data_IF_392939183085
#
_entry.id   IF_392939183085
#
_cell.length_a   1.000
_cell.length_b   1.000
_cell.length_c   1.000
_cell.angle_alpha   90.00
_cell.angle_beta   90.00
_cell.angle_gamma   90.00
#
_symmetry.space_group_name_H-M   'P 1'
#
loop_
_entity.id
_entity.type
_entity.pdbx_description
1 polymer ?
#
# COMPACT_ATOMS: atom_id res chain seq x y z
N UNK A 1 -30.24 31.67 23.89
CA UNK A 1 -30.06 31.23 22.68
C UNK A 1 -29.55 29.65 23.10
N UNK A 2 -30.03 29.16 22.40
CA UNK A 2 -30.22 27.63 22.46
C UNK A 2 -28.86 27.07 21.44
N UNK A 3 -28.34 26.63 21.95
CA UNK A 3 -26.72 25.28 21.15
C UNK A 3 -27.93 24.05 20.92
N UNK A 4 -27.61 23.49 19.55
CA UNK A 4 -28.23 22.82 18.58
C UNK A 4 -27.26 21.48 19.09
N UNK A 5 -28.08 20.73 19.72
CA UNK A 5 -27.86 19.09 20.05
C UNK A 5 -27.49 18.60 19.01
N UNK A 6 -25.82 17.84 18.28
CA UNK A 6 -25.46 17.20 17.67
C UNK A 6 -25.89 15.87 18.24
N UNK A 7 -26.91 15.06 17.28
CA UNK A 7 -26.81 13.66 17.32
C UNK A 7 -25.81 12.70 16.85
N UNK A 8 -25.40 12.20 18.36
CA UNK A 8 -24.25 10.96 18.12
C UNK A 8 -25.07 9.51 17.19
N UNK A 9 -24.52 9.74 16.40
CA UNK A 9 -24.27 8.03 16.03
C UNK A 9 -24.55 6.91 16.64
N UNK A 10 -25.04 5.73 17.00
CA UNK A 10 -24.84 4.49 17.47
C UNK A 10 -23.63 3.98 16.79
N UNK A 11 -22.58 3.75 17.21
CA UNK A 11 -21.90 2.21 16.67
C UNK A 11 -22.24 0.83 17.12
N UNK A 12 -23.32 0.09 16.45
CA UNK A 12 -23.33 -1.05 16.69
C UNK A 12 -23.50 -1.86 14.92
N UNK A 13 -22.46 -2.56 14.85
CA UNK A 13 -22.34 -3.46 13.84
C UNK A 13 -22.56 -4.55 14.26
N UNK A 14 -23.62 -4.82 13.70
CA UNK A 14 -24.75 -6.81 14.00
C UNK A 14 -24.88 -7.05 12.46
N UNK A 15 -24.23 -8.23 12.33
CA UNK A 15 -24.33 -8.47 10.71
C UNK A 15 -25.97 -8.92 10.93
N UNK A 16 -26.19 -8.58 9.28
CA UNK A 16 -28.11 -8.90 8.99
C UNK A 16 -27.85 -9.23 7.81
N UNK A 17 -28.22 -10.99 7.86
CA UNK A 17 -29.19 -11.04 6.89
C UNK A 17 -28.73 -11.65 5.30
N UNK A 18 -28.00 -11.98 4.95
CA UNK A 18 -27.95 -13.00 3.34
C UNK A 18 -28.88 -11.66 2.27
N UNK A 19 -28.41 -11.52 1.20
CA UNK A 19 -28.82 -11.20 -0.13
C UNK A 19 -27.70 -11.42 -0.79
N UNK A 20 -28.18 -12.81 -1.78
CA UNK A 20 -27.20 -12.87 -2.78
C UNK A 20 -27.21 -12.01 -3.82
N UNK A 21 -26.14 -11.87 -4.44
CA UNK A 21 -26.30 -10.75 -5.61
C UNK A 21 -25.60 -11.62 -6.61
N UNK A 22 -26.60 -11.92 -7.50
CA UNK A 22 -26.39 -11.84 -8.78
C UNK A 22 -25.09 -11.83 -9.63
N UNK A 23 -24.30 -12.14 -8.86
CA UNK A 23 -23.06 -11.08 -10.06
C UNK A 23 -22.71 -12.05 -11.50
N UNK A 24 -23.95 -12.58 -11.99
CA UNK A 24 -23.65 -13.44 -12.95
C UNK A 24 -24.30 -12.50 -14.48
N UNK A 25 -25.00 -11.22 -14.24
CA UNK A 25 -24.98 -10.57 -15.31
C UNK A 25 -24.39 -9.10 -15.65
N UNK A 26 -23.18 -8.67 -14.97
CA UNK A 26 -22.09 -7.77 -15.60
C UNK A 26 -21.17 -8.35 -16.39
N UNK A 27 -20.43 -9.47 -16.12
CA UNK A 27 -19.38 -10.45 -16.75
C UNK A 27 -19.74 -10.55 -18.09
N UNK A 28 -20.79 -10.66 -19.04
CA UNK A 28 -21.26 -10.74 -20.59
C UNK A 28 -20.73 -9.86 -21.27
N UNK A 29 -20.92 -8.71 -20.68
CA UNK A 29 -20.70 -7.29 -21.55
C UNK A 29 -19.44 -7.38 -21.54
N UNK A 30 -18.32 -7.31 -20.98
CA UNK A 30 -16.69 -7.16 -20.93
C UNK A 30 -16.23 -8.27 -21.81
N UNK A 31 -16.69 -9.28 -21.97
CA UNK A 31 -15.96 -10.31 -22.87
C UNK A 31 -16.42 -10.46 -24.25
N UNK A 32 -17.99 -9.42 -24.86
CA UNK A 32 -18.51 -9.59 -25.92
C UNK A 32 -17.43 -8.17 -26.68
N UNK A 33 -17.03 -7.00 -25.62
CA UNK A 33 -16.09 -5.92 -26.04
C UNK A 33 -15.05 -6.42 -26.52
N UNK A 34 -13.81 -7.61 -25.81
CA UNK A 34 -12.77 -8.23 -26.37
C UNK A 34 -12.80 -8.43 -27.44
N UNK A 35 -14.11 -9.05 -27.90
CA UNK A 35 -13.92 -9.81 -29.35
C UNK A 35 -14.05 -8.78 -30.56
N UNK A 36 -14.81 -7.68 -30.61
CA UNK A 36 -14.76 -6.38 -31.24
C UNK A 36 -13.42 -6.08 -31.58
N UNK A 37 -12.67 -5.77 -30.70
CA UNK A 37 -11.39 -5.16 -30.76
C UNK A 37 -10.30 -5.76 -31.53
N UNK A 38 -9.78 -7.07 -31.73
CA UNK A 38 -9.47 -7.75 -32.84
C UNK A 38 -9.76 -7.70 -34.06
N UNK A 39 -10.45 -7.05 -34.94
CA UNK A 39 -11.48 -7.06 -35.74
C UNK A 39 -11.11 -5.73 -36.87
N UNK A 40 -10.46 -5.25 -36.13
CA UNK A 40 -10.60 -3.68 -36.87
C UNK A 40 -9.91 -2.16 -36.22
N UNK A 41 -9.15 -1.80 -36.71
CA UNK A 41 -7.81 -1.35 -36.57
C UNK A 41 -6.72 -1.19 -35.75
N UNK A 42 -5.56 -1.18 -36.22
CA UNK A 42 -4.68 -0.86 -34.64
C UNK A 42 -4.66 -0.32 -34.14
N UNK A 43 -5.53 -0.79 -32.95
CA UNK A 43 -5.56 -0.47 -31.47
C UNK A 43 -4.48 -0.09 -30.78
N UNK A 44 -4.06 0.62 -30.49
CA UNK A 44 -2.65 1.33 -30.04
C UNK A 44 -2.72 0.50 -28.13
N UNK A 45 -1.49 -0.08 -27.71
CA UNK A 45 -1.41 -0.66 -26.69
C UNK A 45 -2.16 0.68 -25.50
N UNK A 46 -1.91 1.43 -25.50
CA UNK A 46 -2.37 3.01 -24.69
C UNK A 46 -3.65 2.86 -24.93
N UNK A 47 -4.66 2.68 -25.63
CA UNK A 47 -6.34 2.34 -25.69
C UNK A 47 -6.26 0.81 -25.20
N UNK A 48 -5.85 -0.04 -25.48
CA UNK A 48 -5.63 -1.59 -24.57
C UNK A 48 -5.61 -1.08 -23.16
N UNK A 49 -4.47 -0.70 -22.86
CA UNK A 49 -4.23 -0.18 -21.64
C UNK A 49 -5.70 0.69 -20.44
N UNK A 50 -6.13 1.63 -21.29
CA UNK A 50 -7.07 2.21 -21.07
C UNK A 50 -8.51 1.44 -20.88
N UNK A 51 -8.36 0.23 -21.92
CA UNK A 51 -9.86 -0.59 -21.50
C UNK A 51 -9.40 -1.43 -20.37
N UNK A 52 -8.46 -1.97 -19.87
CA UNK A 52 -8.02 -2.51 -18.72
C UNK A 52 -8.28 -1.69 -17.37
N UNK A 53 -7.74 -0.65 -18.04
CA UNK A 53 -7.62 0.08 -16.47
C UNK A 53 -9.14 -0.03 -15.69
N UNK A 54 -10.15 0.64 -17.29
CA UNK A 54 -11.92 0.63 -17.03
C UNK A 54 -12.57 -0.67 -16.02
N UNK A 55 -11.97 -2.13 -16.31
CA UNK A 55 -12.27 -2.79 -16.16
C UNK A 55 -11.25 -3.51 -14.46
N UNK A 56 -10.01 -2.77 -14.30
CA UNK A 56 -9.13 -3.27 -12.95
C UNK A 56 -10.32 -2.18 -11.84
N UNK A 57 -10.36 -1.18 -12.23
CA UNK A 57 -11.29 -0.35 -11.91
C UNK A 57 -12.05 -0.38 -10.85
N UNK A 58 -13.58 -1.13 -11.56
CA UNK A 58 -14.47 -1.84 -11.42
C UNK A 58 -14.31 -2.62 -10.29
N UNK A 59 -13.36 -3.54 -10.34
CA UNK A 59 -13.24 -4.66 -8.91
C UNK A 59 -12.94 -3.67 -7.89
N UNK A 60 -13.91 -3.16 -6.87
CA UNK A 60 -13.84 -2.61 -5.52
C UNK A 60 -12.78 -3.73 -4.53
N UNK A 61 -11.40 -3.37 -4.67
CA UNK A 61 -10.74 -4.26 -4.10
C UNK A 61 -10.34 -3.66 -2.53
N UNK A 62 -10.98 -2.46 -2.31
CA UNK A 62 -10.37 -2.36 -0.78
C UNK A 62 -9.80 -3.34 0.15
N UNK A 63 -8.76 -2.76 0.92
CA UNK A 63 -7.77 -3.73 1.15
C UNK A 63 -8.61 -4.70 2.78
N UNK A 64 -10.10 -3.64 3.23
CA UNK A 64 -11.04 -4.68 3.71
C UNK A 64 -11.39 -6.35 3.08
N UNK A 65 -11.54 -6.03 1.58
CA UNK A 65 -12.70 -6.95 0.66
C UNK A 65 -11.90 -7.83 -0.11
N UNK A 66 -12.23 -9.00 -0.99
CA UNK A 66 -11.30 -10.05 -1.05
C UNK A 66 -10.53 -9.49 -3.04
N UNK A 67 -9.37 -9.50 -2.88
CA UNK A 67 -8.89 -9.18 -4.24
C UNK A 67 -9.10 -10.18 -5.49
N UNK A 68 -9.66 -11.77 -5.14
CA UNK A 68 -9.68 -12.78 -5.89
C UNK A 68 -10.06 -12.76 -7.47
N UNK A 69 -11.84 -11.80 -6.99
CA UNK A 69 -11.96 -11.79 -8.72
C UNK A 69 -11.38 -10.71 -9.94
N UNK A 70 -10.66 -9.79 -8.87
CA UNK A 70 -9.39 -9.27 -9.71
C UNK A 70 -8.44 -10.48 -10.15
N UNK A 71 -7.93 -10.88 -9.78
CA UNK A 71 -6.93 -12.21 -9.64
C UNK A 71 -7.36 -12.73 -10.93
N UNK A 72 -8.53 -13.37 -10.55
CA UNK A 72 -8.67 -14.52 -11.58
C UNK A 72 -9.08 -14.10 -12.86
N UNK A 73 -9.40 -12.82 -12.89
CA UNK A 73 -9.31 -11.99 -14.42
C UNK A 73 -8.26 -11.82 -14.83
N UNK A 74 -7.22 -11.05 -14.09
CA UNK A 74 -5.54 -11.01 -14.62
C UNK A 74 -5.18 -12.74 -15.15
N UNK A 75 -5.27 -13.60 -14.83
CA UNK A 75 -5.11 -14.67 -14.83
C UNK A 75 -5.95 -14.98 -16.13
N UNK A 76 -6.84 -15.33 -16.41
CA UNK A 76 -7.78 -15.43 -17.45
C UNK A 76 -6.91 -14.67 -18.68
N UNK A 77 -6.61 -13.19 -18.55
CA UNK A 77 -6.11 -12.11 -19.40
C UNK A 77 -4.56 -12.99 -19.80
N UNK A 78 -3.99 -13.02 -18.75
CA UNK A 78 -2.75 -13.56 -19.39
C UNK A 78 -2.46 -14.81 -19.97
N UNK A 79 -3.69 -15.96 -19.52
CA UNK A 79 -3.62 -17.40 -20.42
C UNK A 79 -4.34 -16.72 -22.11
N UNK A 80 -4.31 -16.32 -22.22
CA UNK A 80 -5.01 -15.58 -23.56
C UNK A 80 -3.62 -15.83 -24.17
N UNK A 81 -2.36 -15.05 -23.91
CA UNK A 81 -1.51 -14.22 -24.49
C UNK A 81 0.11 -16.32 -24.02
N UNK A 82 -0.98 -17.28 -23.73
CA UNK A 82 -0.10 -18.28 -22.65
C UNK A 82 0.87 -17.93 -21.71
N UNK A 83 1.00 -17.28 -21.04
CA UNK A 83 1.46 -16.88 -19.91
C UNK A 83 0.91 -17.50 -19.04
N UNK A 84 1.57 -18.41 -18.09
CA UNK A 84 1.17 -19.05 -16.55
C UNK A 84 1.23 -18.27 -15.59
N UNK A 85 0.32 -17.46 -14.86
CA UNK A 85 0.69 -17.25 -13.91
C UNK A 85 0.71 -18.13 -12.25
N UNK A 86 1.44 -17.71 -11.17
CA UNK A 86 1.18 -18.46 -10.31
C UNK A 86 0.47 -17.87 -9.53
N UNK A 87 -0.49 -18.05 -8.49
CA UNK A 87 -1.31 -17.47 -7.36
C UNK A 87 -0.49 -18.11 -5.77
N UNK A 88 0.02 -16.59 -5.20
CA UNK A 88 0.11 -17.07 -3.78
C UNK A 88 -0.93 -16.71 -2.72
N UNK A 89 -2.13 -17.05 -2.29
CA UNK A 89 -3.01 -17.03 -1.72
C UNK A 89 -2.37 -16.44 0.25
N UNK A 90 -3.79 -16.04 0.58
CA UNK A 90 -2.78 -15.97 1.89
C UNK A 90 -3.85 -17.06 2.61
N UNK A 91 -3.51 -17.02 4.12
CA UNK A 91 -3.86 -18.07 4.98
C UNK A 91 -5.58 -18.30 5.37
N UNK A 92 -6.24 -17.34 4.98
CA UNK A 92 -7.78 -17.44 5.36
C UNK A 92 -8.38 -17.64 3.47
N UNK A 93 -7.86 -17.95 2.02
CA UNK A 93 -7.77 -18.09 1.13
C UNK A 93 -8.80 -16.87 0.79
N UNK A 94 -9.29 -16.10 1.14
CA UNK A 94 -9.74 -14.87 0.38
C UNK A 94 -9.20 -13.90 -0.28
N UNK A 95 -7.65 -13.55 0.15
CA UNK A 95 -6.92 -13.05 -0.84
C UNK A 95 -5.48 -14.08 -1.74
N UNK A 96 -5.28 -13.35 -2.80
CA UNK A 96 -3.95 -13.74 -3.34
C UNK A 96 -3.13 -12.77 -3.81
N UNK A 97 -1.45 -12.72 -4.15
CA UNK A 97 -0.72 -12.24 -4.68
C UNK A 97 -0.73 -13.15 -6.01
N UNK A 98 -0.04 -12.78 -7.34
CA UNK A 98 -0.28 -13.46 -8.43
C UNK A 98 1.12 -13.08 -8.88
N UNK A 99 2.10 -13.74 -9.22
CA UNK A 99 3.21 -13.38 -10.53
C UNK A 99 3.21 -14.37 -11.56
N UNK A 100 3.62 -13.73 -12.40
CA UNK A 100 3.97 -14.43 -14.03
C UNK A 100 5.32 -14.18 -14.69
N UNK A 101 5.80 -14.75 -15.74
CA UNK A 101 6.85 -14.58 -16.24
C UNK A 101 6.18 -14.69 -17.81
N UNK A 102 6.78 -13.05 -18.21
CA UNK A 102 6.04 -13.25 -20.11
C UNK A 102 7.82 -12.99 -20.13
N UNK A 103 7.86 -14.09 -21.50
CA UNK A 103 8.99 -14.21 -22.39
C UNK A 103 9.79 -15.39 -21.67
N UNK A 104 11.29 -16.17 -22.19
CA UNK A 104 12.06 -16.72 -21.82
C UNK A 104 12.23 -16.79 -20.49
N UNK A 105 12.63 -18.41 -19.92
CA UNK A 105 13.01 -18.39 -18.22
C UNK A 105 14.90 -18.22 -18.45
N UNK A 106 14.99 -16.83 -18.73
CA UNK A 106 16.63 -16.66 -18.36
C UNK A 106 16.44 -15.36 -17.54
N UNK A 107 18.19 -15.33 -17.34
CA UNK A 107 18.59 -14.21 -15.99
C UNK A 107 18.38 -13.01 -17.08
N UNK A 108 18.12 -11.70 -16.20
CA UNK A 108 18.85 -10.34 -16.70
C UNK A 108 17.32 -9.70 -16.63
N UNK A 109 15.93 -10.32 -16.47
CA UNK A 109 14.62 -9.59 -16.68
C UNK A 109 14.63 -8.76 -15.47
N UNK A 110 13.18 -8.20 -16.31
CA UNK A 110 12.89 -6.96 -15.05
C UNK A 110 11.47 -7.42 -14.68
N UNK A 111 11.38 -7.24 -13.13
CA UNK A 111 9.95 -7.24 -12.26
C UNK A 111 9.50 -5.76 -12.37
N UNK A 112 8.15 -5.76 -13.43
CA UNK A 112 7.01 -4.99 -12.77
C UNK A 112 6.24 -5.42 -11.58
N UNK A 113 6.37 -4.50 -10.45
CA UNK A 113 5.62 -4.71 -9.22
C UNK A 113 4.39 -3.87 -9.32
N UNK A 114 3.37 -4.16 -8.97
CA UNK A 114 2.18 -3.22 -7.97
C UNK A 114 1.21 -3.80 -7.35
N UNK A 115 1.01 -3.50 -6.43
CA UNK A 115 -0.75 -3.83 -6.22
C UNK A 115 -1.76 -3.80 -6.44
N UNK A 116 -3.19 -4.65 -5.74
CA UNK A 116 -4.25 -4.58 -6.56
C UNK A 116 -5.41 -4.08 -5.53
N UNK A 117 -5.13 -4.07 -4.20
CA UNK A 117 -5.61 -3.18 -3.52
C UNK A 117 -5.80 -1.84 -3.50
N UNK A 118 -6.55 -0.98 -2.76
CA UNK A 118 -6.95 0.21 -2.84
C UNK A 118 -7.68 0.92 -1.10
N UNK A 119 -7.48 1.94 -0.96
CA UNK A 119 -7.95 2.55 0.21
C UNK A 119 -9.34 2.67 0.59
N UNK A 120 -10.07 2.75 1.10
CA UNK A 120 -11.77 2.96 1.32
C UNK A 120 -12.44 4.06 0.97
N UNK A 121 -12.97 4.32 0.07
CA UNK A 121 -14.02 4.68 -0.32
C UNK A 121 -14.95 5.93 0.62
N UNK A 122 -15.47 4.80 1.38
CA UNK A 122 -16.47 5.26 2.51
C UNK A 122 -15.88 6.63 3.17
N UNK A 123 -16.99 7.43 3.24
CA UNK A 123 -16.99 8.62 4.16
C UNK A 123 -16.13 9.73 3.44
N UNK A 124 -15.69 9.38 2.23
CA UNK A 124 -15.59 10.57 1.64
C UNK A 124 -16.24 11.06 0.52
N UNK A 125 -16.15 12.61 -0.05
CA UNK A 125 -16.94 13.45 -0.75
C UNK A 125 -16.45 12.94 -2.57
N UNK A 126 -16.88 11.93 -2.90
CA UNK A 126 -17.22 11.49 -4.55
C UNK A 126 -18.23 12.66 -5.10
N UNK A 127 -17.50 13.10 -5.81
CA UNK A 127 -18.59 13.83 -7.40
C UNK A 127 -19.02 12.91 -8.24
N UNK A 128 -18.58 11.43 -8.32
CA UNK A 128 -18.41 10.52 -9.24
C UNK A 128 -18.19 9.21 -8.96
N UNK A 129 -18.97 7.93 -9.37
CA UNK A 129 -18.93 6.22 -8.79
C UNK A 129 -17.01 6.35 -8.82
N UNK A 130 -16.63 6.01 -7.71
CA UNK A 130 -15.47 6.03 -7.52
C UNK A 130 -15.03 4.60 -8.78
N UNK A 131 -15.56 3.59 -8.90
CA UNK A 131 -15.53 2.40 -9.51
C UNK A 131 -15.79 2.44 -10.67
N UNK A 132 -16.07 3.61 -11.57
CA UNK A 132 -16.19 3.64 -12.87
C UNK A 132 -15.13 5.13 -13.06
N UNK A 133 -14.16 4.79 -14.26
CA UNK A 133 -13.08 5.43 -14.68
C UNK A 133 -13.83 6.48 -15.68
N UNK A 134 -13.63 7.85 -15.12
CA UNK A 134 -14.49 9.46 -15.93
C UNK A 134 -13.26 9.71 -16.66
N UNK A 135 -13.16 10.09 -17.82
CA UNK A 135 -12.02 10.92 -18.71
C UNK A 135 -12.69 12.55 -18.28
N UNK A 136 -12.15 13.36 -17.95
CA UNK A 136 -12.54 15.12 -17.86
C UNK A 136 -11.04 15.55 -17.69
N UNK A 137 -11.27 16.91 -18.45
CA UNK A 137 -10.04 17.91 -17.91
C UNK A 137 -8.64 17.17 -18.45
N UNK A 138 -8.80 16.20 -19.28
CA UNK A 138 -7.49 16.03 -19.56
C UNK A 138 -7.17 14.83 -18.46
N UNK A 139 -7.97 14.41 -17.55
CA UNK A 139 -7.41 13.78 -16.25
C UNK A 139 -8.22 12.26 -16.51
N UNK A 140 -7.65 11.41 -15.85
CA UNK A 140 -8.57 9.47 -15.67
C UNK A 140 -9.05 10.06 -14.28
N UNK A 141 -10.77 9.86 -13.69
CA UNK A 141 -10.91 10.05 -12.21
C UNK A 141 -11.07 8.69 -12.20
N UNK A 142 -10.84 7.98 -10.90
CA UNK A 142 -11.43 6.94 -10.23
C UNK A 142 -10.04 6.23 -9.14
N UNK A 143 -10.87 5.47 -7.98
CA UNK A 143 -10.47 4.63 -7.04
C UNK A 143 -9.26 3.97 -7.68
N UNK A 144 -8.29 4.33 -6.97
CA UNK A 144 -6.58 3.24 -7.75
C UNK A 144 -6.41 3.20 -9.42
N UNK A 145 -6.83 4.60 -9.85
CA UNK A 145 -6.62 5.05 -11.12
C UNK A 145 -4.87 5.63 -11.31
N UNK A 146 -4.55 6.14 -10.13
CA UNK A 146 -3.30 6.70 -9.73
C UNK A 146 -2.56 5.75 -8.61
N UNK A 147 -3.32 5.01 -7.89
CA UNK A 147 -2.47 4.15 -6.78
C UNK A 147 -3.11 2.71 -6.56
N UNK A 148 -3.30 1.54 -7.33
CA UNK A 148 -1.54 2.07 -8.35
C UNK A 148 -2.42 1.07 -9.44
N UNK A 149 -4.03 1.39 -10.26
CA UNK A 149 -4.47 0.19 -11.16
C UNK A 149 -3.93 0.35 -12.47
N UNK A 150 -3.40 2.04 -12.62
CA UNK A 150 -3.07 2.46 -13.68
C UNK A 150 -1.83 1.88 -14.09
N UNK A 151 -0.91 1.82 -12.95
CA UNK A 151 0.49 1.03 -13.28
C UNK A 151 0.31 -0.36 -14.12
N UNK A 152 -0.89 -1.39 -13.11
CA UNK A 152 -1.30 -2.16 -13.45
C UNK A 152 -1.76 -2.22 -15.38
N UNK A 153 -2.57 -1.79 -15.39
CA UNK A 153 -3.68 -1.45 -16.89
C UNK A 153 -2.40 -1.63 -18.06
N UNK A 154 -1.36 -0.68 -17.53
CA UNK A 154 -0.20 -0.73 -18.53
C UNK A 154 0.75 -1.75 -19.08
N UNK A 155 1.21 -2.39 -17.92
CA UNK A 155 1.96 -3.60 -17.82
C UNK A 155 0.92 -4.61 -18.13
N UNK A 156 0.02 -4.73 -18.30
CA UNK A 156 -1.15 -6.05 -18.53
C UNK A 156 -1.48 -5.78 -20.18
N UNK A 157 -1.31 -4.33 -20.57
CA UNK A 157 -1.42 -4.08 -22.05
C UNK A 157 -0.18 -4.35 -23.05
N UNK A 158 0.49 -4.50 -22.59
CA UNK A 158 2.28 -5.06 -22.94
C UNK A 158 2.36 -6.36 -23.07
N UNK A 159 1.59 -7.14 -22.14
CA UNK A 159 2.17 -8.57 -22.13
C UNK A 159 1.75 -9.15 -23.53
N UNK A 160 1.08 -8.94 -24.51
CA UNK A 160 1.33 -9.95 -26.21
C UNK A 160 2.58 -9.43 -26.47
N UNK A 161 3.51 -8.20 -25.80
CA UNK A 161 4.49 -8.02 -26.73
C UNK A 161 5.74 -8.67 -25.74
N UNK A 162 5.09 -8.24 -24.57
CA UNK A 162 6.61 -9.07 -23.82
C UNK A 162 6.62 -10.29 -23.41
N UNK A 163 5.95 -10.93 -23.97
CA UNK A 163 5.67 -12.66 -23.86
C UNK A 163 6.58 -13.22 -25.55
N UNK A 164 6.63 -12.25 -26.41
CA UNK A 164 7.31 -12.36 -27.71
C UNK A 164 8.71 -12.14 -27.47
N UNK A 165 9.24 -11.61 -26.22
CA UNK A 165 10.72 -10.66 -25.89
C UNK A 165 11.75 -11.97 -25.33
N UNK A 166 12.92 -11.41 -25.55
CA UNK A 166 14.20 -12.20 -25.58
C UNK A 166 15.09 -12.44 -24.29
N UNK A 167 14.13 -11.36 -23.51
CA UNK A 167 14.43 -11.37 -21.80
C UNK A 167 13.06 -11.05 -21.33
N UNK A 168 13.01 -12.09 -19.99
CA UNK A 168 11.79 -11.99 -19.18
C UNK A 168 11.39 -10.51 -18.76
N UNK A 169 9.99 -10.17 -18.55
CA UNK A 169 9.35 -9.38 -17.97
C UNK A 169 8.49 -10.81 -16.64
N UNK A 170 8.83 -10.06 -15.52
CA UNK A 170 8.18 -10.26 -14.16
C UNK A 170 7.08 -9.77 -13.98
N UNK A 171 5.86 -10.25 -13.90
CA UNK A 171 4.42 -8.86 -13.37
C UNK A 171 4.21 -10.02 -11.86
N UNK A 172 4.48 -9.05 -10.87
CA UNK A 172 4.23 -9.28 -9.47
C UNK A 172 3.05 -7.99 -9.28
N UNK A 173 1.89 -9.09 -8.81
CA UNK A 173 0.30 -8.40 -8.00
C UNK A 173 0.41 -8.81 -6.81
N UNK A 174 0.36 -7.96 -6.14
CA UNK A 174 0.34 -7.77 -4.26
C UNK A 174 -1.37 -7.73 -4.03
N UNK A 175 -1.60 -7.79 -3.01
CA UNK A 175 -2.52 -7.20 -1.77
C UNK A 175 -2.18 -6.80 -0.32
N UNK A 176 -2.87 -5.71 -0.10
CA UNK A 176 -2.79 -5.40 1.35
C UNK A 176 -1.31 -4.86 1.56
N UNK A 177 -1.00 -4.01 0.27
CA UNK A 177 0.28 -3.04 0.26
C UNK A 177 -0.72 -1.57 0.95
N UNK A 178 -1.47 -1.00 1.27
CA UNK A 178 -2.21 -0.10 1.89
C UNK A 178 -2.59 0.03 3.07
N UNK A 179 -2.42 -1.72 3.79
CA UNK A 179 -2.68 -1.84 5.18
C UNK A 179 -1.42 -2.00 5.45
N UNK A 180 -0.21 -1.60 5.23
CA UNK A 180 1.36 -1.94 5.53
C UNK A 180 1.79 -2.92 5.25
N UNK A 181 2.36 -3.06 3.29
CA UNK A 181 2.77 -3.75 2.51
C UNK A 181 2.60 -5.64 3.17
N UNK A 182 1.56 -5.90 3.64
CA UNK A 182 1.72 -7.18 4.47
C UNK A 182 1.47 -8.58 3.42
N UNK A 183 0.38 -8.84 1.93
CA UNK A 183 0.81 -9.56 1.30
C UNK A 183 1.95 -9.95 0.62
N UNK A 184 2.41 -8.88 -0.07
CA UNK A 184 3.74 -9.21 -0.94
C UNK A 184 4.84 -10.22 -0.57
N UNK A 185 5.13 -10.18 1.10
CA UNK A 185 6.27 -10.97 1.40
C UNK A 185 6.21 -12.69 0.86
N UNK A 186 5.25 -12.85 1.20
CA UNK A 186 4.83 -14.54 0.40
C UNK A 186 5.29 -14.68 -1.16
N UNK A 187 4.68 -13.69 -1.78
CA UNK A 187 5.01 -13.91 -3.42
C UNK A 187 6.59 -14.04 -3.60
N UNK A 188 7.34 -12.66 -3.14
CA UNK A 188 8.69 -12.45 -3.29
C UNK A 188 9.32 -13.26 -2.91
N UNK A 189 9.01 -14.12 -1.56
CA UNK A 189 10.15 -15.06 -1.19
C UNK A 189 9.96 -16.33 -2.43
N UNK A 190 8.65 -16.74 -2.77
CA UNK A 190 8.03 -17.61 -3.94
C UNK A 190 9.05 -17.33 -4.82
N UNK A 191 8.97 -15.65 -5.81
CA UNK A 191 9.43 -15.24 -6.71
C UNK A 191 10.63 -15.62 -6.75
N UNK A 192 11.69 -15.26 -5.26
CA UNK A 192 13.46 -15.00 -4.94
C UNK A 192 13.90 -16.72 -5.68
N UNK A 193 13.01 -17.80 -4.80
CA UNK A 193 12.92 -19.32 -5.19
C UNK A 193 12.84 -19.56 -6.08
N UNK A 194 12.18 -19.30 -7.17
CA UNK A 194 11.32 -19.88 -8.95
C UNK A 194 11.68 -18.72 -9.73
N UNK A 195 11.99 -17.86 -9.75
CA UNK A 195 12.49 -16.75 -11.21
C UNK A 195 13.78 -17.19 -11.43
N UNK A 196 13.97 -17.21 -12.90
CA UNK A 196 15.69 -16.58 -13.42
C UNK A 196 15.97 -14.95 -12.53
N UNK A 197 17.33 -14.99 -12.01
CA UNK A 197 17.74 -13.37 -11.18
C UNK A 197 17.63 -12.70 -12.51
N UNK A 198 16.71 -11.39 -11.55
CA UNK A 198 16.23 -10.38 -12.20
C UNK A 198 17.43 -9.11 -12.67
N UNK A 199 17.46 -8.43 -13.38
CA UNK A 199 18.67 -7.31 -13.33
C UNK A 199 17.94 -6.34 -12.36
N UNK A 200 16.35 -5.93 -12.34
CA UNK A 200 15.74 -4.80 -11.55
C UNK A 200 14.66 -5.02 -11.20
N UNK A 201 14.38 -4.50 -9.68
CA UNK A 201 12.38 -4.73 -9.82
C UNK A 201 12.05 -3.08 -9.86
N UNK A 202 11.41 -3.25 -10.71
CA UNK A 202 10.56 -1.74 -10.61
C UNK A 202 8.88 -1.93 -9.85
N UNK A 203 8.82 -1.12 -8.46
CA UNK A 203 7.63 -0.50 -8.33
C UNK A 203 7.25 0.38 -8.84
N UNK A 204 6.05 0.21 -9.45
CA UNK A 204 5.02 0.95 -10.15
C UNK A 204 4.04 2.31 -8.99
N UNK A 205 4.57 2.60 -7.95
CA UNK A 205 3.87 3.15 -7.23
C UNK A 205 4.10 5.25 -7.99
N UNK A 206 2.95 5.74 -7.73
CA UNK A 206 3.15 6.65 -8.47
C UNK A 206 3.95 8.55 -8.26
N UNK A 207 4.79 7.98 -9.05
CA UNK A 207 6.13 9.01 -8.79
C UNK A 207 6.34 9.79 -9.67
N UNK A 208 4.96 10.09 -10.78
CA UNK A 208 5.17 11.04 -12.12
C UNK A 208 6.30 11.03 -12.87
N UNK A 209 6.61 9.43 -12.73
CA UNK A 209 7.47 8.97 -13.72
C UNK A 209 8.91 9.14 -13.41
N UNK A 210 9.28 9.67 -12.24
CA UNK A 210 10.72 10.17 -11.25
C UNK A 210 11.02 8.89 -10.55
N UNK A 211 12.29 8.80 -10.94
CA UNK A 211 13.45 7.61 -10.03
C UNK A 211 13.26 7.79 -9.04
N UNK A 212 12.95 6.71 -7.91
CA UNK A 212 12.63 7.29 -6.64
C UNK A 212 13.74 5.93 -6.21
N UNK A 213 15.16 6.17 -5.44
CA UNK A 213 16.08 4.89 -5.11
C UNK A 213 15.93 5.06 -3.90
N UNK A 214 15.10 5.36 -2.64
CA UNK A 214 15.22 5.40 -1.56
C UNK A 214 13.56 5.25 -0.72
N UNK A 215 13.28 4.58 0.07
CA UNK A 215 11.80 4.96 1.00
C UNK A 215 12.33 4.70 2.45
N UNK A 216 11.25 5.31 3.41
CA UNK A 216 11.10 4.94 4.20
C UNK A 216 10.36 3.67 4.63
N UNK A 217 10.94 2.96 5.70
CA UNK A 217 10.25 2.25 6.73
C UNK A 217 9.37 2.50 7.02
N UNK A 218 8.40 1.50 7.29
CA UNK A 218 6.96 1.58 8.01
C UNK A 218 6.70 0.80 9.57
N UNK A 219 6.94 1.23 10.67
CA UNK A 219 6.52 0.53 11.58
C UNK A 219 4.92 0.45 12.37
N UNK A 220 3.30 0.13 12.61
CA UNK A 220 2.75 0.00 13.16
C UNK A 220 2.54 -0.84 14.64
N UNK A 221 2.35 0.43 15.46
CA UNK A 221 1.69 -0.19 16.45
C UNK A 221 0.34 0.51 17.17
N UNK A 222 -0.19 -0.56 17.74
CA UNK A 222 -1.22 -0.51 19.06
C UNK A 222 -1.04 -0.58 20.04
N UNK A 223 -1.26 0.04 21.20
CA UNK A 223 -1.50 0.33 22.48
C UNK A 223 -2.64 0.07 23.02
N UNK A 224 -2.92 -1.28 23.87
CA UNK A 224 -4.06 -1.30 24.47
C UNK A 224 -3.93 -1.09 26.28
N UNK A 225 -4.54 -0.32 26.67
CA UNK A 225 -4.35 -0.44 27.76
C UNK A 225 -6.08 -0.78 28.80
N UNK A 226 -5.87 -1.62 30.37
CA UNK A 226 -7.11 -2.43 30.25
C UNK A 226 -6.99 -1.41 31.80
N UNK A 227 -7.83 -0.79 32.28
CA UNK A 227 -7.80 0.44 33.90
C UNK A 227 -8.94 -0.97 34.28
N UNK A 228 -9.33 0.06 35.42
CA UNK A 228 -10.11 -0.39 36.28
C UNK A 228 -10.77 1.05 36.77
N UNK A 229 -12.22 0.65 36.69
CA UNK A 229 -13.00 1.94 36.66
C UNK A 229 -13.36 2.14 38.02
N UNK A 230 -13.65 3.19 38.13
CA UNK A 230 -13.69 3.89 39.33
C UNK A 230 -15.19 4.85 39.11
N UNK A 231 -15.28 5.92 40.14
CA UNK A 231 -16.21 7.35 40.67
C UNK A 231 -14.87 7.70 40.03
N UNK A 232 -14.87 8.94 39.51
CA UNK A 232 -13.96 9.99 39.30
C UNK A 232 -13.05 10.69 40.56
N UNK A 233 -14.07 10.85 41.44
CA UNK A 233 -13.33 11.52 42.94
C UNK A 233 -12.48 10.11 43.45
N UNK A 234 -12.72 9.18 43.29
CA UNK A 234 -12.24 8.10 44.50
C UNK A 234 -11.05 7.40 43.29
N UNK A 235 -9.89 8.27 42.80
CA UNK A 235 -8.87 7.87 42.46
C UNK A 235 -8.09 6.40 42.95
N UNK A 236 -8.18 6.96 44.15
CA UNK A 236 -7.21 5.20 44.81
C UNK A 236 -8.09 3.97 44.76
N UNK A 237 -9.16 3.84 44.37
CA UNK A 237 -10.04 2.62 43.37
C UNK A 237 -9.96 2.32 42.73
N UNK A 238 -9.29 3.03 42.09
CA UNK A 238 -9.31 3.07 40.28
C UNK A 238 -7.83 2.77 39.47
N UNK A 239 -7.79 2.20 38.03
CA UNK A 239 -6.65 3.12 37.77
C UNK A 239 -7.50 3.31 35.77
N UNK A 240 -7.29 4.76 35.73
CA UNK A 240 -7.59 5.33 34.55
C UNK A 240 -7.19 4.92 33.53
N UNK A 241 -7.28 3.90 32.39
CA UNK A 241 -6.91 3.58 31.33
C UNK A 241 -6.59 5.04 30.51
N UNK A 242 -7.01 5.77 30.10
CA UNK A 242 -6.31 7.15 29.64
C UNK A 242 -5.72 7.66 30.65
N UNK A 243 -5.44 8.05 31.65
CA UNK A 243 -4.29 8.55 32.15
C UNK A 243 -3.12 8.03 32.04
N UNK A 244 -2.68 6.77 31.84
CA UNK A 244 -2.22 5.90 31.94
C UNK A 244 -1.66 5.85 30.04
N UNK A 245 -2.59 5.98 29.09
CA UNK A 245 -2.26 6.26 28.15
C UNK A 245 -1.94 7.18 27.33
N UNK A 246 -2.10 8.53 28.46
CA UNK A 246 -1.17 9.98 28.21
C UNK A 246 0.26 10.11 28.44
N UNK A 247 0.32 9.29 29.66
CA UNK A 247 1.77 8.89 29.64
C UNK A 247 2.86 8.60 28.98
N UNK A 248 1.96 7.40 28.15
CA UNK A 248 2.60 6.55 27.39
C UNK A 248 3.06 7.53 25.83
N UNK A 249 1.70 8.26 25.79
CA UNK A 249 1.66 9.25 24.72
C UNK A 249 2.88 10.34 24.73
N UNK A 250 2.77 11.10 25.93
CA UNK A 250 4.30 11.62 26.50
C UNK A 250 5.44 10.95 26.11
N UNK A 251 5.53 10.13 26.18
CA UNK A 251 6.84 9.72 26.06
C UNK A 251 7.27 9.42 24.16
N UNK A 252 5.90 8.68 23.98
CA UNK A 252 6.25 8.63 22.24
C UNK A 252 6.74 10.76 21.62
N UNK A 253 5.74 11.30 22.88
CA UNK A 253 5.87 12.52 21.69
C UNK A 253 7.49 13.28 22.43
N UNK A 254 8.35 12.68 23.01
CA UNK A 254 9.93 12.76 23.96
C UNK A 254 10.39 12.08 22.86
N UNK A 255 10.24 10.94 22.40
CA UNK A 255 10.76 10.40 21.64
C UNK A 255 10.88 11.11 20.21
N UNK A 256 9.67 11.27 20.06
CA UNK A 256 9.77 12.24 17.89
C UNK A 256 10.29 13.16 18.17
N UNK A 257 10.54 14.48 19.33
CA UNK A 257 11.45 15.63 19.33
C UNK A 257 12.94 14.98 19.40
N UNK A 258 13.53 14.18 20.29
CA UNK A 258 14.39 13.62 19.87
C UNK A 258 14.79 12.95 18.57
N UNK A 259 14.22 12.46 17.72
CA UNK A 259 14.30 11.76 16.47
C UNK A 259 14.66 13.57 15.29
N UNK A 260 13.38 14.36 15.43
CA UNK A 260 14.11 15.54 15.15
C UNK A 260 15.12 16.52 15.59
N UNK A 261 15.71 16.48 16.75
CA UNK A 261 16.67 17.19 16.80
C UNK A 261 18.03 16.42 16.68
N UNK A 262 17.95 14.97 15.73
CA UNK A 262 19.30 14.20 16.05
C UNK A 262 19.02 13.64 14.17
N UNK A 263 17.57 14.51 13.63
CA UNK A 263 17.98 14.33 12.04
C UNK A 263 19.36 14.48 11.05
N UNK A 264 19.98 13.64 10.69
CA UNK A 264 20.84 14.34 9.64
C UNK A 264 20.10 14.70 8.35
N UNK A 265 20.09 16.24 7.95
CA UNK A 265 19.61 16.98 7.04
C UNK A 265 20.18 16.59 5.83
N UNK A 266 21.09 15.61 5.32
CA UNK A 266 21.73 15.60 4.16
C UNK A 266 21.29 14.00 3.54
N UNK A 267 20.44 13.22 4.23
CA UNK A 267 20.33 11.90 4.08
C UNK A 267 19.38 11.85 2.75
N UNK A 268 18.70 12.94 2.33
CA UNK A 268 18.06 13.16 0.76
C UNK A 268 16.62 12.40 0.91
N UNK A 269 16.03 12.68 2.27
CA UNK A 269 15.00 12.57 2.81
C UNK A 269 13.97 13.94 3.22
N UNK A 270 12.58 13.72 2.81
CA UNK A 270 11.79 14.85 3.50
C UNK A 270 10.85 14.98 4.49
N UNK A 271 10.67 14.70 5.23
CA UNK A 271 11.50 15.25 6.49
C UNK A 271 12.42 14.47 6.58
N UNK A 272 14.23 14.68 7.31
CA UNK A 272 15.29 13.96 6.66
C UNK A 272 14.90 12.73 8.14
N UNK A 273 14.32 13.11 9.47
CA UNK A 273 14.16 12.47 10.54
C UNK A 273 13.23 11.14 10.37
N UNK A 274 13.96 10.18 11.19
CA UNK A 274 12.40 9.31 11.78
C UNK A 274 11.17 10.07 12.16
N UNK A 275 9.95 10.08 11.39
CA UNK A 275 8.55 10.12 12.27
C UNK A 275 7.90 9.30 13.51
N UNK A 276 7.47 9.73 14.05
CA UNK A 276 6.78 9.35 15.10
C UNK A 276 5.59 10.00 14.76
N UNK A 277 4.22 9.47 14.64
CA UNK A 277 2.85 9.56 15.09
C UNK A 277 1.77 9.00 15.33
N UNK A 278 0.81 9.89 16.06
CA UNK A 278 -0.20 9.20 16.76
C UNK A 278 -1.10 9.31 16.07
N UNK A 279 -2.19 8.31 15.06
CA UNK A 279 -3.00 9.00 14.53
C UNK A 279 -4.32 8.33 14.50
N UNK A 280 -4.66 7.06 15.72
CA UNK A 280 -5.79 7.23 16.32
C UNK A 280 -5.87 7.47 17.77
N UNK A 281 -6.44 7.55 18.24
CA UNK A 281 -7.09 7.24 19.85
C UNK A 281 -8.78 7.28 20.53
N UNK A 282 -8.86 6.24 21.30
CA UNK A 282 -10.46 6.09 21.61
C UNK A 282 -10.28 6.49 23.61
N UNK A 283 -10.76 6.26 24.68
CA UNK A 283 -11.23 5.79 25.37
C UNK A 283 -12.17 6.31 25.98
N UNK A 284 -12.46 5.51 27.73
CA UNK A 284 -13.36 6.25 28.13
C UNK A 284 -14.73 6.08 27.98
N UNK A 285 -15.84 6.23 28.95
CA UNK A 285 -16.70 6.21 28.72
C UNK A 285 -17.90 7.08 28.98
N UNK A 286 -17.30 7.93 30.22
CA UNK A 286 -18.05 9.30 30.95
C UNK A 286 -16.80 9.79 31.43
N UNK A 287 -17.29 11.38 31.85
CA UNK A 287 -16.28 12.51 32.76
C UNK A 287 -15.71 12.10 33.94
N UNK A 288 -17.27 11.25 34.76
CA UNK A 288 -17.19 11.04 35.81
C UNK A 288 -16.68 9.44 36.40
N UNK A 289 -16.14 8.88 35.40
CA UNK A 289 -15.75 7.15 35.84
C UNK A 289 -14.18 7.31 35.62
N UNK A 290 -13.29 6.68 35.67
CA UNK A 290 -11.93 6.36 35.14
C UNK A 290 -12.00 5.52 34.66
N UNK A 291 -11.51 5.68 33.31
CA UNK A 291 -11.55 4.94 32.10
C UNK A 291 -11.50 3.66 32.36
N UNK A 292 -11.85 2.33 32.16
CA UNK A 292 -11.47 1.04 31.97
C UNK A 292 -11.16 0.99 31.14
N UNK A 293 -10.94 1.30 29.56
CA UNK A 293 -10.06 1.11 28.77
C UNK A 293 -9.38 2.37 27.98
N UNK A 294 -8.39 2.23 27.30
CA UNK A 294 -8.26 3.44 26.20
C UNK A 294 -7.12 2.45 25.37
N UNK A 295 -7.14 2.66 23.69
CA UNK A 295 -6.42 2.88 22.61
C UNK A 295 -6.08 3.68 22.16
N UNK A 296 -4.73 3.31 22.04
CA UNK A 296 -4.12 4.03 20.38
C UNK A 296 -3.28 3.48 19.39
N UNK A 297 -3.03 4.17 18.34
CA UNK A 297 -2.42 3.53 17.18
C UNK A 297 -1.41 4.67 16.97
N UNK A 298 0.23 4.10 16.79
CA UNK A 298 0.65 4.91 16.37
C UNK A 298 1.31 4.15 15.08
N UNK A 299 2.15 5.34 14.07
CA UNK A 299 3.56 4.69 13.09
C UNK A 299 4.81 5.52 13.81
N UNK A 300 5.89 4.60 12.92
CA UNK A 300 7.44 5.20 13.15
C UNK A 300 7.84 4.87 11.90
N UNK A 301 7.84 6.04 10.95
CA UNK A 301 8.43 6.05 9.66
C UNK A 301 10.27 6.46 9.55
N UNK A 302 10.67 5.56 9.27
CA UNK A 302 12.36 5.54 9.51
C UNK A 302 13.09 5.19 8.05
N UNK A 303 13.89 6.39 7.96
CA UNK A 303 14.82 6.22 6.63
C UNK A 303 15.94 4.68 7.02
N UNK A 304 16.21 4.38 6.34
CA UNK A 304 17.41 3.44 5.96
C UNK A 304 18.60 3.94 7.44
N UNK A 305 19.14 2.78 7.74
CA UNK A 305 20.23 3.05 8.74
C UNK A 305 19.62 3.31 10.29
N UNK A 306 18.39 4.08 10.61
CA UNK A 306 17.76 4.12 11.92
C UNK A 306 17.20 2.59 12.08
N UNK A 307 17.68 2.03 13.52
CA UNK A 307 17.40 0.92 14.30
C UNK A 307 15.63 1.53 14.82
N UNK A 308 14.98 0.81 14.54
CA UNK A 308 13.90 1.23 14.79
C UNK A 308 13.17 0.33 16.22
N UNK A 309 13.99 -0.76 16.73
CA UNK A 309 14.00 -1.03 17.81
C UNK A 309 14.69 -0.52 18.63
N UNK A 310 15.75 -0.09 18.90
CA UNK A 310 16.71 0.64 19.75
C UNK A 310 15.81 2.00 19.69
N UNK A 311 15.32 2.85 18.55
CA UNK A 311 14.41 4.04 18.94
C UNK A 311 12.68 3.48 20.30
N UNK A 312 12.38 2.60 19.99
CA UNK A 312 11.28 1.87 20.38
C UNK A 312 11.90 1.43 21.79
N UNK A 313 12.65 0.88 22.31
CA UNK A 313 12.90 0.30 23.99
C UNK A 313 12.90 0.86 25.08
N UNK A 314 13.22 1.91 24.85
CA UNK A 314 12.49 2.63 26.39
C UNK A 314 10.81 3.34 26.09
N UNK A 315 9.90 2.71 25.56
CA UNK A 315 8.84 2.61 25.08
C UNK A 315 8.57 1.50 26.09
N UNK A 316 9.04 0.47 24.97
CA UNK A 316 8.40 -0.75 25.39
C UNK A 316 8.85 -1.42 26.93
N UNK A 317 9.94 -0.79 27.36
CA UNK A 317 10.33 -0.96 28.87
C UNK A 317 9.59 -0.32 29.83
N UNK A 318 9.38 0.91 29.59
CA UNK A 318 8.02 1.67 30.29
C UNK A 318 6.80 1.09 30.04
N UNK A 319 6.21 0.54 28.93
CA UNK A 319 4.83 -0.58 28.62
C UNK A 319 4.69 -1.71 29.84
N UNK A 320 6.14 -2.38 29.64
CA UNK A 320 6.55 -3.32 30.59
C UNK A 320 6.04 -3.02 32.17
N UNK A 321 6.78 -1.77 32.44
CA UNK A 321 6.89 -1.50 33.84
C UNK A 321 5.67 -1.07 34.37
N UNK A 322 4.26 0.19 33.75
CA UNK A 322 3.55 -0.05 33.55
C UNK A 322 2.36 -0.94 34.11
N UNK A 323 2.50 -1.97 33.00
CA UNK A 323 1.71 -3.54 33.37
C UNK A 323 1.84 -4.35 34.66
N UNK A 324 3.19 -4.24 34.59
CA UNK A 324 3.36 -4.55 35.90
C UNK A 324 2.79 -3.79 37.19
N UNK A 325 3.13 -3.16 37.52
CA UNK A 325 2.31 -1.97 38.08
C UNK A 325 0.54 -1.78 38.29
N UNK A 326 0.14 -1.53 37.07
CA UNK A 326 -1.15 -1.60 37.30
C UNK A 326 -1.86 -3.21 37.54
N UNK A 327 -1.38 -4.56 37.29
CA UNK A 327 -1.54 -5.52 38.02
C UNK A 327 -0.70 -5.97 39.48
N UNK A 328 -0.13 -5.52 39.83
CA UNK A 328 0.31 -5.27 40.98
C UNK A 328 -0.80 -4.35 41.45
N UNK A 329 -1.79 -3.44 41.14
CA UNK A 329 -2.40 -3.25 42.07
C UNK A 329 -4.18 -3.49 41.46
N UNK A 330 -4.63 -4.14 40.68
CA UNK A 330 -5.79 -4.72 40.03
C UNK A 330 -5.27 -5.79 39.15
N UNK A 331 -5.95 -7.02 39.58
CA UNK A 331 -5.68 -7.87 38.74
C UNK A 331 -6.81 -8.19 37.26
N UNK A 332 -6.30 -8.31 35.92
CA UNK A 332 -6.58 -7.98 35.07
C UNK A 332 -6.78 -6.45 34.16
N UNK A 333 -6.36 -5.58 34.78
CA UNK A 333 -5.35 -4.49 34.23
C UNK A 333 -4.58 -4.60 33.85
N UNK A 334 -4.12 -3.50 32.87
CA UNK A 334 -2.46 -4.00 32.38
C UNK A 334 -2.31 -3.08 30.63
N UNK A 335 -1.27 -2.80 30.26
CA UNK A 335 -1.26 -2.33 28.67
C UNK A 335 0.10 -3.21 28.14
N UNK A 336 -0.80 -3.54 26.75
CA UNK A 336 -0.04 -4.40 25.69
C UNK A 336 -0.20 -3.02 24.75
N UNK A 337 1.05 -3.26 24.05
CA UNK A 337 2.49 -2.76 22.85
C UNK A 337 2.04 -3.73 21.78
N UNK A 338 1.32 -3.91 20.86
CA UNK A 338 1.73 -4.77 20.08
C UNK A 338 1.76 -4.11 18.16
N UNK A 339 2.89 -4.74 17.62
CA UNK A 339 3.08 -4.12 16.40
C UNK A 339 2.17 -4.50 15.13
N UNK A 340 1.43 -4.18 14.72
CA UNK A 340 0.20 -4.44 13.64
C UNK A 340 0.31 -4.51 12.20
N UNK A 341 1.81 -3.60 12.02
CA UNK A 341 2.05 -3.58 10.33
C UNK A 341 3.54 -3.27 10.40
N UNK A 342 4.41 -3.72 9.59
CA UNK A 342 5.96 -3.00 9.31
C UNK A 342 6.39 -3.55 7.71
N UNK A 343 6.91 -2.89 7.10
CA UNK A 343 7.65 -2.68 5.94
C UNK A 343 9.15 -2.21 5.93
N UNK A 344 10.25 -2.70 5.78
CA UNK A 344 11.47 -2.44 5.91
C UNK A 344 11.86 -0.92 4.88
N UNK A 345 12.61 -0.02 5.47
CA UNK A 345 13.16 0.89 4.01
C UNK A 345 13.57 0.46 2.85
N UNK A 346 13.50 1.21 1.70
CA UNK A 346 14.45 0.76 0.42
C UNK A 346 15.37 1.99 0.76
N UNK A 347 16.79 0.91 0.48
CA UNK A 347 18.27 1.89 0.48
C UNK A 347 18.68 2.15 -0.72
N UNK A 348 18.86 3.50 -1.36
CA UNK A 348 19.80 3.54 -2.59
C UNK A 348 21.13 2.43 -2.42
N UNK A 349 21.34 1.62 -3.47
CA UNK A 349 21.78 0.44 -4.10
C UNK A 349 23.21 1.16 -3.85
N UNK A 350 23.73 2.08 -4.02
CA UNK A 350 24.57 3.05 -4.51
C UNK A 350 25.02 2.35 -6.32
N UNK A 351 24.62 1.91 -6.80
CA UNK A 351 25.22 1.63 -8.31
C UNK A 351 24.03 2.58 -9.19
N UNK A 352 24.78 2.96 -10.07
CA UNK A 352 24.17 3.77 -11.13
C UNK A 352 22.96 3.15 -12.17
N UNK A 353 23.52 2.14 -12.31
CA UNK A 353 23.11 0.90 -13.53
C UNK A 353 21.38 0.96 -13.39
N UNK A 354 20.67 0.30 -12.79
CA UNK A 354 19.78 0.52 -12.19
C UNK A 354 18.66 2.10 -12.67
N UNK A 355 19.00 2.96 -11.95
CA UNK A 355 18.50 4.44 -12.16
C UNK A 355 19.22 4.66 -13.73
N UNK A 356 20.45 3.99 -14.52
CA UNK A 356 20.34 4.51 -16.27
C UNK A 356 19.47 3.93 -16.92
N UNK A 357 19.40 2.28 -16.73
CA UNK A 357 18.53 1.33 -17.22
C UNK A 357 17.14 2.04 -17.25
N UNK A 358 16.79 2.61 -15.80
CA UNK A 358 15.42 3.43 -16.10
C UNK A 358 14.86 4.76 -16.54
N UNK A 359 16.21 5.50 -16.86
CA UNK A 359 16.53 6.80 -17.83
C UNK A 359 16.24 6.52 -19.16
N UNK A 360 16.66 5.44 -19.89
CA UNK A 360 16.00 5.24 -21.16
C UNK A 360 14.79 4.79 -21.27
N UNK A 361 14.37 4.11 -20.19
CA UNK A 361 13.10 3.84 -20.25
C UNK A 361 11.95 5.15 -20.45
N UNK A 362 11.97 6.09 -19.33
CA UNK A 362 11.30 7.48 -19.03
C UNK A 362 11.61 8.45 -20.15
N UNK A 363 13.10 8.16 -20.53
CA UNK A 363 13.24 9.21 -21.41
C UNK A 363 13.47 10.48 -20.70
N UNK A 364 13.59 10.68 -19.33
CA UNK A 364 14.06 12.05 -18.32
C UNK A 364 15.55 11.56 -17.66
N UNK A 365 16.22 12.84 -17.64
CA UNK A 365 17.45 12.74 -16.79
C UNK A 365 17.41 13.39 -15.56
N UNK A 366 16.28 13.90 -14.85
CA UNK A 366 16.63 14.04 -13.52
C UNK A 366 16.91 13.18 -12.54
N UNK A 367 17.38 14.22 -11.53
CA UNK A 367 18.30 13.48 -10.64
C UNK A 367 17.07 12.38 -9.90
N UNK A 368 17.77 11.47 -9.24
CA UNK A 368 16.99 10.44 -8.70
C UNK A 368 16.92 11.17 -7.26
N UNK A 369 15.39 10.37 -6.25
CA UNK A 369 15.36 11.03 -5.50
C UNK A 369 14.94 10.50 -4.04
N UNK A 370 14.15 10.49 -3.16
CA UNK A 370 13.62 9.69 -1.88
C UNK A 370 12.52 9.96 -0.98
N UNK A 371 11.69 9.07 -1.08
CA UNK A 371 10.65 10.01 -0.27
C UNK A 371 9.99 9.66 0.69
N UNK A 372 8.83 9.89 1.72
CA UNK A 372 9.07 9.50 3.06
C UNK A 372 7.66 8.50 2.95
N UNK A 373 7.44 8.09 2.35
CA UNK A 373 5.83 6.98 2.48
C UNK A 373 6.94 6.11 2.13
N UNK A 374 6.22 4.60 2.21
CA UNK A 374 7.05 3.13 2.35
C UNK A 374 5.88 2.80 1.54
N UNK A 375 6.73 1.29 0.71
CA UNK A 375 6.00 1.28 -0.43
C UNK A 375 6.74 -0.51 0.12
N UNK A 376 6.16 -1.37 -1.38
CA UNK A 376 6.93 -3.11 -0.98
C UNK A 376 8.47 -2.55 -1.58
N UNK A 377 9.33 -1.97 -2.01
CA UNK A 377 10.48 -1.69 -2.50
C UNK A 377 11.10 -2.37 -1.60
N UNK A 378 11.59 -2.08 -0.37
CA UNK A 378 12.26 -2.02 0.75
C UNK A 378 12.14 -4.37 0.92
N UNK A 379 11.18 -4.70 0.56
CA UNK A 379 11.19 -6.28 0.44
C UNK A 379 11.52 -7.02 -0.33
N UNK A 380 11.17 -6.12 -2.13
CA UNK A 380 11.69 -6.59 -3.00
C UNK A 380 13.86 -6.66 -2.73
N UNK A 381 14.40 -5.60 -1.98
CA UNK A 381 15.56 -5.79 -1.62
C UNK A 381 16.00 -6.53 -0.31
N UNK A 382 15.63 -6.62 0.14
CA UNK A 382 15.92 -7.75 1.55
C UNK A 382 15.88 -9.21 0.68
N UNK A 383 15.04 -9.16 -0.01
CA UNK A 383 15.27 -10.52 -0.71
C UNK A 383 16.37 -10.93 -2.05
N UNK A 384 16.99 -9.60 -2.16
CA UNK A 384 18.27 -9.56 -3.07
C UNK A 384 18.01 -9.19 -4.46
N UNK A 385 16.81 -8.81 -4.96
CA UNK A 385 16.52 -7.67 -5.70
C UNK A 385 17.12 -6.46 -6.04
N UNK A 386 17.81 -6.44 -7.10
CA UNK A 386 17.92 -4.56 -7.03
C UNK A 386 16.32 -3.95 -7.41
N UNK A 387 16.55 -2.67 -6.42
CA UNK A 387 14.97 -2.00 -6.90
C UNK A 387 15.04 -0.92 -6.51
N UNK A 388 14.02 -0.18 -7.25
CA UNK A 388 13.60 1.05 -7.28
C UNK A 388 12.09 1.56 -7.48
N UNK A 389 11.24 2.71 -7.50
CA UNK A 389 10.22 2.87 -7.80
C UNK A 389 10.10 3.77 -9.10
N UNK A 390 9.65 3.63 -10.18
CA UNK A 390 9.21 4.64 -11.16
C UNK A 390 7.73 3.98 -11.53
N UNK A 391 6.54 4.96 -11.35
CA UNK A 391 5.37 4.64 -12.06
C UNK A 391 4.62 6.03 -12.57
N UNK A 392 3.53 5.93 -12.76
CA UNK A 392 2.86 7.33 -13.44
C UNK A 392 1.70 7.76 -12.63
N UNK A 393 1.42 9.04 -12.58
CA UNK A 393 0.09 9.52 -11.39
C UNK A 393 1.51 10.20 -10.14
N UNK A 394 0.81 10.51 -9.24
CA UNK A 394 1.34 11.52 -8.44
C UNK A 394 0.45 11.06 -6.98
N UNK A 395 1.77 10.63 -5.69
CA UNK A 395 1.20 10.23 -4.59
C UNK A 395 -0.07 11.38 -3.83
N UNK A 396 0.64 12.46 -4.38
CA UNK A 396 -0.48 13.84 -4.11
C UNK A 396 -1.82 13.80 -4.11
N UNK A 397 -2.44 12.81 -5.35
CA UNK A 397 -3.58 12.62 -5.69
C UNK A 397 -4.10 10.82 -5.38
N UNK A 398 -3.63 10.02 -4.81
CA UNK A 398 -3.37 8.95 -4.07
C UNK A 398 -4.24 9.36 -2.88
N UNK A 399 -5.53 8.41 -2.40
CA UNK A 399 -6.03 8.76 -0.98
C UNK A 399 -7.40 9.36 -0.46
N UNK A 400 -7.29 10.39 -1.95
CA UNK A 400 -8.20 11.27 -1.96
C UNK A 400 -9.63 11.14 -2.48
N UNK A 401 -10.46 11.83 -2.52
CA UNK A 401 -11.74 11.88 -2.97
C UNK A 401 -11.43 12.37 -4.24
N UNK A 402 -12.20 11.86 -5.82
CA UNK A 402 -11.82 12.42 -6.41
C UNK A 402 -10.41 12.15 -7.19
N UNK A 403 -9.97 11.15 -6.72
CA UNK A 403 -8.53 10.41 -7.16
C UNK A 403 -8.54 10.31 -8.63
N UNK A 404 -7.01 11.12 -9.34
CA UNK A 404 -7.05 11.27 -10.48
C UNK A 404 -6.00 11.11 -11.00
N UNK A 405 -5.37 10.90 -12.55
CA UNK A 405 -4.19 10.86 -12.75
C UNK A 405 -4.33 11.78 -14.46
N UNK A 406 -3.23 12.23 -14.55
CA UNK A 406 -3.22 13.29 -15.90
C UNK A 406 -3.11 12.45 -17.07
N UNK A 407 -3.63 12.41 -17.69
CA UNK A 407 -3.54 11.74 -19.43
C UNK A 407 -2.11 11.63 -19.64
N UNK A 408 -1.67 12.58 -19.31
CA UNK A 408 -0.25 13.21 -20.31
C UNK A 408 1.18 12.08 -18.87
N UNK A 409 0.36 11.78 -17.83
CA UNK A 409 1.34 10.88 -17.25
C UNK A 409 0.97 9.51 -17.38
N UNK A 410 -0.29 8.88 -18.01
CA UNK A 410 -0.77 7.50 -18.29
C UNK A 410 -0.30 7.11 -19.60
N UNK A 411 -0.11 8.71 -20.73
CA UNK A 411 0.75 8.05 -22.19
C UNK A 411 2.27 8.16 -21.39
N UNK A 412 2.42 9.14 -20.56
CA UNK A 412 4.15 8.38 -20.15
C UNK A 412 4.42 7.43 -19.60
N UNK A 413 3.42 6.42 -19.04
CA UNK A 413 3.34 5.45 -18.43
C UNK A 413 3.38 4.29 -19.49
N UNK A 414 2.67 4.68 -20.87
CA UNK A 414 2.58 3.52 -21.84
C UNK A 414 3.67 3.89 -22.72
N UNK A 415 4.10 5.31 -22.97
CA UNK A 415 5.78 5.18 -23.45
C UNK A 415 6.80 4.36 -22.77
N UNK A 416 7.16 3.88 -21.45
CA UNK A 416 7.72 3.37 -20.57
C UNK A 416 8.03 2.21 -20.69
N UNK A 417 6.48 1.36 -20.73
CA UNK A 417 6.43 0.29 -21.41
C UNK A 417 6.51 -0.35 -22.70
N UNK A 418 6.02 0.65 -23.57
CA UNK A 418 6.77 0.87 -24.67
C UNK A 418 8.31 0.21 -25.52
N UNK A 419 9.05 1.06 -24.65
CA UNK A 419 10.60 1.41 -24.38
C UNK A 419 11.03 -0.29 -23.89
N UNK A 420 10.47 -0.20 -23.01
CA UNK A 420 10.72 -1.59 -22.14
C UNK A 420 10.31 -3.11 -23.24
N UNK A 421 9.74 -2.76 -23.49
CA UNK A 421 9.54 -4.06 -24.73
C UNK A 421 10.37 -3.95 -25.77
N UNK A 422 10.62 -3.05 -26.52
CA UNK A 422 11.83 -2.53 -27.61
C UNK A 422 13.13 -3.05 -26.90
N UNK A 423 13.47 -2.83 -25.51
CA UNK A 423 15.03 -3.08 -24.95
C UNK A 423 15.06 -4.40 -24.42
N UNK A 424 14.33 -5.31 -24.23
CA UNK A 424 13.62 -6.86 -24.27
C UNK A 424 13.45 -7.84 -25.12
N UNK A 425 12.82 -7.47 -26.48
CA UNK A 425 12.76 -7.40 -27.61
C UNK A 425 13.80 -8.67 -27.90
#
# INVERSE_FOLDING_TARGET
MAIPKTAALPLGYTPAGGRSYNALGRNVKGVAAQRAISDSMAVTDTAVARSILDTLVAFDTTSSRSNLALIEWVENYLAQFGVQAERVANEAGDKANLFATCGPSVAGGVILSGHSDVVPVEGQAWSSDPWTVREAQGRLYGRGVSDMKGFLALALAHVPRLAKGTCPVHLAISYDEEVGCKGAPAMIERMAASIPAPRLAIIGEPSSMRIITGHKGISVFEVRVRGHEAHSSLTGHGISANMVAVEIMAHLSDIARKLEAEADADNGFDPPQATLTIGEMEGGTAANILAGHARFVFDLRAPPGVDTAAVLAPLRDQCAALDAAMKARFAGTGVKLTQIASAPPMTPDGSDDASAFVRQLTGENAPASRVAYAAEGGQFQQAGFPTLICGPGSIEQAHQPDEWMDLEQFEAGARFMDRLAEQLA
#
